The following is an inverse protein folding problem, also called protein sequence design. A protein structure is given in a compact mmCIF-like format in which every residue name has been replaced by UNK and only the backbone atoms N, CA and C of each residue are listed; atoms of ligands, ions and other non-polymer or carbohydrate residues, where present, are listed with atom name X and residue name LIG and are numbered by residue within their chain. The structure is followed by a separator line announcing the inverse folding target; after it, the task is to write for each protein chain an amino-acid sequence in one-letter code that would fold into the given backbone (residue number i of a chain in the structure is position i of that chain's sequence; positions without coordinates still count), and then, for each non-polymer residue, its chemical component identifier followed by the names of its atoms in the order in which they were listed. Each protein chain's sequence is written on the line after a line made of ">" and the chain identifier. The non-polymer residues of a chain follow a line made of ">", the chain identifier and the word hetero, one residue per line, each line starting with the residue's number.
data_IF_255822887509
#
_entry.id   IF_255822887509
#
_cell.length_a   1.000
_cell.length_b   1.000
_cell.length_c   1.000
_cell.angle_alpha   90.00
_cell.angle_beta   90.00
_cell.angle_gamma   90.00
#
_symmetry.space_group_name_H-M   'P 1'
#
loop_
_entity.id
_entity.type
_entity.pdbx_description
1 polymer ?
#
# COMPACT_ATOMS: atom_id res chain seq x y z
N UNK A 1 -4.97 11.13 10.10
CA UNK A 1 -5.15 8.99 10.27
C UNK A 1 -3.13 9.36 10.18
N UNK A 2 -2.68 8.69 11.50
CA UNK A 2 -1.25 7.81 11.38
C UNK A 2 -1.04 6.94 10.15
N UNK A 3 0.13 7.52 9.33
CA UNK A 3 -0.19 5.96 8.47
C UNK A 3 0.91 5.13 8.35
N UNK A 4 1.86 5.81 9.99
CA UNK A 4 2.75 4.87 10.14
C UNK A 4 2.55 4.07 11.50
N UNK A 5 1.15 3.66 11.49
CA UNK A 5 0.83 2.45 12.10
C UNK A 5 0.24 2.13 10.83
N UNK A 6 -0.21 2.19 9.71
CA UNK A 6 -0.57 1.52 8.01
C UNK A 6 0.84 0.71 7.94
N UNK A 7 1.78 1.35 8.69
CA UNK A 7 3.05 0.47 8.12
C UNK A 7 3.35 -0.66 9.32
N UNK A 8 3.15 0.11 10.26
CA UNK A 8 3.33 -1.08 11.61
C UNK A 8 2.40 -2.51 11.04
N UNK A 9 1.12 -2.14 10.84
CA UNK A 9 0.57 -3.47 10.04
C UNK A 9 0.84 -3.89 8.99
N UNK A 10 1.18 -3.68 8.11
CA UNK A 10 1.53 -3.92 7.06
C UNK A 10 3.11 -4.91 7.21
N UNK A 11 3.82 -4.41 7.67
CA UNK A 11 5.44 -5.03 8.08
C UNK A 11 4.93 -6.45 8.85
N UNK A 12 4.06 -6.24 9.83
CA UNK A 12 3.98 -7.07 10.93
C UNK A 12 3.41 -8.34 10.35
N UNK A 13 2.49 -8.08 9.27
CA UNK A 13 2.02 -9.07 8.62
C UNK A 13 3.04 -9.36 7.41
N UNK A 14 3.69 -8.70 6.64
CA UNK A 14 3.99 -8.56 5.48
C UNK A 14 5.80 -9.27 5.67
N UNK A 15 6.47 -9.59 7.16
CA UNK A 15 7.29 -10.08 7.70
C UNK A 15 7.13 -11.80 8.38
N UNK A 16 5.69 -12.39 7.91
CA UNK A 16 5.35 -13.59 8.58
C UNK A 16 5.46 -14.38 7.20
N UNK A 17 5.87 -13.72 6.18
CA UNK A 17 5.86 -14.57 4.90
C UNK A 17 7.17 -15.54 4.99
N UNK A 18 6.99 -16.52 4.91
CA UNK A 18 8.36 -17.53 5.01
C UNK A 18 9.66 -17.12 4.27
N UNK A 19 8.99 -16.91 2.94
CA UNK A 19 9.81 -16.36 1.68
C UNK A 19 10.44 -15.03 1.92
N UNK A 20 10.04 -13.91 2.85
CA UNK A 20 10.63 -12.67 3.25
C UNK A 20 11.83 -12.59 4.41
N UNK A 21 13.10 -12.40 4.06
CA UNK A 21 14.12 -12.21 5.30
C UNK A 21 14.02 -11.32 6.06
N UNK A 22 13.52 -10.99 5.12
CA UNK A 22 13.27 -9.17 5.83
C UNK A 22 12.58 -7.89 4.61
N UNK A 23 11.93 -6.76 5.76
CA UNK A 23 11.26 -5.75 4.96
C UNK A 23 11.31 -4.77 5.45
N UNK A 24 11.59 -3.79 5.11
CA UNK A 24 11.93 -2.40 6.21
C UNK A 24 11.24 -1.36 4.91
N UNK A 25 10.89 -0.55 5.72
CA UNK A 25 10.42 1.08 4.46
C UNK A 25 11.65 2.22 4.97
N UNK A 26 11.62 3.07 3.34
CA UNK A 26 12.76 3.93 4.05
C UNK A 26 12.08 4.99 3.15
N UNK A 27 11.50 6.26 4.05
CA UNK A 27 10.98 7.29 3.32
C UNK A 27 12.41 8.01 2.75
N UNK A 28 12.28 8.50 1.29
CA UNK A 28 13.03 9.53 0.43
C UNK A 28 12.42 10.31 0.20
N UNK A 29 12.70 11.60 0.42
CA UNK A 29 12.21 12.78 0.17
C UNK A 29 10.57 13.02 0.18
N UNK A 30 10.33 12.34 1.23
CA UNK A 30 9.18 11.96 1.73
C UNK A 30 7.97 10.90 0.87
N UNK A 31 8.72 10.47 -0.10
CA UNK A 31 8.08 9.38 -0.44
C UNK A 31 8.47 7.77 0.20
N UNK A 32 7.75 6.98 0.60
CA UNK A 32 8.14 5.48 0.95
C UNK A 32 8.65 4.72 -0.13
N UNK A 33 9.71 4.02 0.19
CA UNK A 33 10.25 3.14 -0.56
C UNK A 33 10.17 1.45 0.28
N UNK A 34 9.63 0.03 0.18
CA UNK A 34 9.60 -1.03 0.59
C UNK A 34 10.79 -1.49 -0.09
N UNK A 35 11.58 -1.98 0.59
CA UNK A 35 12.98 -2.97 0.96
C UNK A 35 12.46 -4.17 1.06
N UNK A 36 12.41 -5.39 -0.08
CA UNK A 36 12.19 -6.59 0.76
C UNK A 36 13.15 -7.57 0.08
N UNK A 37 13.97 -8.17 1.58
CA UNK A 37 14.48 -8.86 1.21
C UNK A 37 14.37 -10.27 1.23
N UNK A 38 15.05 -11.33 0.09
CA UNK A 38 14.12 -12.56 0.07
C UNK A 38 15.22 -13.73 0.25
N UNK A 39 14.73 -14.53 0.85
CA UNK A 39 15.86 -15.60 0.89
C UNK A 39 16.17 -16.60 -0.81
N UNK A 40 15.27 -16.79 -1.29
CA UNK A 40 15.38 -17.25 -2.22
C UNK A 40 14.82 -16.06 -3.52
N UNK A 41 15.02 -16.03 -4.72
CA UNK A 41 14.52 -15.37 -5.90
C UNK A 41 13.08 -15.68 -5.86
N UNK A 42 12.26 -14.70 -6.03
CA UNK A 42 10.96 -15.08 -6.38
C UNK A 42 10.82 -14.26 -7.73
N UNK A 43 9.44 -14.75 -8.35
CA UNK A 43 8.74 -13.92 -9.73
C UNK A 43 8.23 -12.79 -9.10
N UNK A 44 8.19 -10.89 -9.45
CA UNK A 44 8.19 -9.87 -9.31
C UNK A 44 6.53 -9.94 -9.17
N UNK A 45 5.52 -10.97 -9.86
CA UNK A 45 4.36 -11.17 -9.82
C UNK A 45 3.60 -11.70 -8.27
N UNK A 46 4.29 -12.80 -8.00
CA UNK A 46 4.04 -13.33 -6.24
C UNK A 46 4.53 -12.17 -5.29
N UNK A 47 5.19 -11.26 -5.66
CA UNK A 47 5.61 -10.52 -4.75
C UNK A 47 4.74 -9.49 -4.46
N UNK A 48 4.36 -8.33 -5.80
CA UNK A 48 3.15 -7.92 -5.91
C UNK A 48 1.73 -8.37 -5.35
N UNK A 49 2.09 -9.46 -5.47
CA UNK A 49 0.50 -10.13 -4.90
C UNK A 49 0.52 -10.13 -3.55
N UNK A 50 1.93 -10.35 -3.01
CA UNK A 50 1.80 -10.32 -1.36
C UNK A 50 1.69 -8.75 -0.88
N UNK A 51 2.14 -7.97 -1.51
CA UNK A 51 2.34 -6.66 -1.17
C UNK A 51 0.58 -6.36 -1.32
N UNK A 52 -0.04 -6.19 -2.23
CA UNK A 52 -1.44 -6.17 -2.61
C UNK A 52 -2.12 -7.11 -1.33
N UNK A 53 -2.46 -7.93 -0.81
CA UNK A 53 -2.63 -8.64 -0.19
C UNK A 53 -3.06 -7.94 1.22
N UNK A 54 -1.17 -7.93 1.66
CA UNK A 54 -1.00 -7.41 2.92
C UNK A 54 -1.18 -5.45 3.17
N UNK A 55 -1.48 -4.91 1.91
CA UNK A 55 -1.83 -4.09 1.89
C UNK A 55 -3.63 -3.69 2.01
N UNK A 56 -3.79 -4.68 1.39
CA UNK A 56 -5.80 -4.91 1.73
C UNK A 56 -5.68 -5.39 2.95
N UNK A 57 -5.08 -5.92 4.13
CA UNK A 57 -5.49 -6.25 5.47
C UNK A 57 -4.84 -5.11 6.38
N UNK A 58 -3.90 -4.43 6.14
CA UNK A 58 -3.15 -3.22 6.83
C UNK A 58 -4.35 -1.86 6.81
N UNK A 59 -4.82 -2.06 5.81
CA UNK A 59 -6.11 -0.96 4.88
C UNK A 59 -7.24 -1.14 5.65
N UNK A 60 -7.95 -2.33 6.42
CA UNK A 60 -9.25 -3.22 6.43
C UNK A 60 -9.72 -1.88 7.33
N UNK A 61 -11.02 -1.83 7.16
CA UNK A 61 -11.79 -0.62 7.67
C UNK A 61 -11.36 0.49 7.83
N UNK A 62 -10.25 1.17 7.35
CA UNK A 62 -9.97 2.12 6.54
C UNK A 62 -9.92 2.87 5.13
N UNK A 63 -10.55 4.24 4.93
CA UNK A 63 -10.44 4.24 4.03
C UNK A 63 -9.43 5.21 2.88
N UNK A 64 -8.28 4.02 3.06
CA UNK A 64 -7.24 4.16 2.55
C UNK A 64 -7.05 3.76 0.93
N UNK A 65 -6.35 4.13 0.12
CA UNK A 65 -5.65 3.88 -0.76
C UNK A 65 -4.25 3.05 -0.86
N UNK A 66 -3.54 2.10 -1.69
CA UNK A 66 -2.33 1.87 -1.79
C UNK A 66 -1.77 2.07 -3.37
N UNK A 67 -1.10 2.46 -3.52
CA UNK A 67 0.07 2.23 -4.72
C UNK A 67 0.96 1.76 -4.44
N UNK A 68 1.49 0.60 -5.40
CA UNK A 68 2.67 0.01 -5.83
C UNK A 68 3.57 0.34 -7.14
N UNK A 69 4.58 0.48 -6.97
CA UNK A 69 5.23 1.06 -8.07
C UNK A 69 6.93 0.05 -8.52
N UNK A 70 7.07 -0.47 -9.52
CA UNK A 70 8.52 -1.68 -9.19
C UNK A 70 9.57 -0.51 -9.10
N UNK A 71 10.88 -0.33 -8.50
CA UNK A 71 11.83 0.35 -8.80
C UNK A 71 12.91 -0.30 -9.76
N UNK A 72 13.33 -1.24 -8.54
CA UNK A 72 14.50 -1.96 -8.73
C UNK A 72 14.83 -3.34 -7.90
N UNK A 73 15.54 -4.05 -8.74
CA UNK A 73 16.21 -5.36 -8.16
C UNK A 73 17.50 -5.27 -8.18
N UNK A 74 18.15 -6.18 -7.02
CA UNK A 74 19.61 -6.58 -7.17
C UNK A 74 19.87 -8.00 -6.14
N UNK A 75 20.36 -8.91 -6.80
CA UNK A 75 20.04 -10.01 -6.58
C UNK A 75 18.46 -10.72 -5.81
N UNK A 76 18.79 -10.54 -4.25
CA UNK A 76 17.17 -10.85 -3.24
C UNK A 76 17.07 -10.03 -2.74
N UNK A 77 17.19 -8.71 -3.07
CA UNK A 77 16.62 -7.09 -2.67
C UNK A 77 15.78 -6.81 -3.84
N UNK A 78 14.61 -7.02 -3.62
CA UNK A 78 13.41 -6.13 -4.47
C UNK A 78 13.05 -4.67 -3.88
N UNK A 79 13.15 -3.26 -4.79
CA UNK A 79 12.51 -2.34 -3.66
C UNK A 79 11.68 -1.73 -4.84
N UNK A 80 10.78 -1.46 -4.34
CA UNK A 80 9.27 -1.01 -4.61
C UNK A 80 8.80 0.82 -3.93
N UNK A 81 8.21 1.43 -4.37
CA UNK A 81 8.09 2.49 -4.58
C UNK A 81 6.31 2.07 -4.06
N UNK A 82 5.97 1.79 -2.55
CA UNK A 82 4.84 1.18 -1.92
C UNK A 82 4.24 2.87 -0.76
N UNK A 83 3.26 3.43 -1.68
CA UNK A 83 2.46 4.42 -0.43
C UNK A 83 1.33 3.98 -0.23
N UNK A 84 0.85 4.19 1.41
CA UNK A 84 -0.72 4.72 1.61
C UNK A 84 -1.13 5.75 1.65
N UNK A 85 -2.36 6.27 1.05
CA UNK A 85 -2.83 7.12 1.11
C UNK A 85 -4.66 7.65 1.44
N UNK A 86 -4.32 8.71 1.80
CA UNK A 86 -6.22 8.96 1.84
C UNK A 86 -6.31 9.62 0.80
N UNK A 87 -7.42 8.79 -0.07
CA UNK A 87 -8.02 9.38 -1.69
C UNK A 87 -8.69 10.80 -1.44
N UNK A 88 -8.26 11.81 -2.30
CA UNK A 88 -8.35 12.67 -2.47
C UNK A 88 -10.00 13.28 -3.14
N UNK A 89 -10.68 12.37 -1.95
CA UNK A 89 -12.21 12.99 -2.69
C UNK A 89 -12.62 14.54 -2.17
N UNK A 90 -13.60 14.82 -3.04
CA UNK A 90 -14.17 16.20 -2.78
C UNK A 90 -15.36 15.64 -1.69
N UNK A 91 -15.19 16.32 -0.11
CA UNK A 91 -15.89 15.63 0.76
C UNK A 91 -17.55 16.21 0.91
N UNK A 92 -17.06 17.38 0.39
CA UNK A 92 -18.86 17.94 -0.03
C UNK A 92 -19.31 18.25 -1.25
N UNK A 93 -20.42 17.92 -1.60
CA UNK A 93 -20.90 18.26 -2.19
C UNK A 93 -21.07 19.93 -2.66
N UNK A 94 -20.09 20.22 -3.75
CA UNK A 94 -20.32 21.67 -4.24
C UNK A 94 -21.45 22.17 -5.02
N UNK A 95 -22.37 21.37 -5.37
CA UNK A 95 -23.56 21.96 -6.10
C UNK A 95 -23.59 22.03 -7.46
N UNK A 96 -22.17 21.54 -7.81
CA UNK A 96 -21.91 22.20 -9.45
C UNK A 96 -21.79 20.69 -10.38
N UNK A 97 -22.85 19.58 -9.63
CA UNK A 97 -22.85 18.35 -10.68
C UNK A 97 -21.47 17.78 -11.16
N UNK A 98 -20.82 18.02 -10.53
CA UNK A 98 -19.37 17.15 -10.96
C UNK A 98 -19.32 15.43 -10.69
N UNK A 99 -18.72 14.81 -11.66
CA UNK A 99 -18.63 13.35 -12.08
C UNK A 99 -18.10 12.86 -10.44
N UNK A 100 -17.06 13.52 -9.56
CA UNK A 100 -16.65 12.94 -8.07
C UNK A 100 -17.56 12.73 -7.24
N UNK A 101 -19.01 13.34 -7.21
CA UNK A 101 -19.55 14.21 -6.44
C UNK A 101 -19.41 12.61 -5.37
N UNK A 102 -19.71 13.07 -4.01
CA UNK A 102 -19.84 11.83 -3.32
C UNK A 102 -21.27 11.14 -2.95
N UNK A 103 -22.20 12.20 -3.26
CA UNK A 103 -23.15 11.87 -3.60
C UNK A 103 -24.06 11.02 -4.23
N UNK A 104 -23.27 10.58 -5.53
CA UNK A 104 -23.11 9.73 -6.34
C UNK A 104 -22.02 7.97 -6.12
N UNK A 105 -21.77 8.67 -5.39
CA UNK A 105 -20.96 6.70 -4.66
C UNK A 105 -22.30 6.76 -4.38
N UNK A 106 -22.75 5.47 -4.60
CA UNK A 106 -23.67 4.44 -3.79
C UNK A 106 -23.09 4.21 -1.89
N UNK A 107 -23.89 4.20 -1.14
CA UNK A 107 -23.65 3.79 0.39
C UNK A 107 -23.21 2.28 0.29
N UNK A 108 -21.80 2.15 0.16
CA UNK A 108 -21.28 0.51 -0.01
C UNK A 108 -21.55 -0.06 0.89
N UNK A 109 -21.71 0.59 2.31
CA UNK A 109 -21.57 0.22 3.74
C UNK A 109 -22.37 0.28 4.37
N UNK A 110 -23.77 -0.43 4.82
CA UNK A 110 -24.08 -1.31 5.72
C UNK A 110 -24.02 -2.50 5.23
#
# INVERSE_FOLDING_TARGET
>A
MNLDIIWTVFLSHFNSVKEIEESSVKKITGIPFLYIKMGKPLEKSVIEDHIRRFSAKAMKGKQLHSETIFVRKEEYLYVYRHRFYVPQQKMFCCGNLCDDCIRLTPNQFW
#
